data_IF_490623423900
#
_entry.id   IF_490623423900
#
_cell.length_a   1.000
_cell.length_b   1.000
_cell.length_c   1.000
_cell.angle_alpha   90.00
_cell.angle_beta   90.00
_cell.angle_gamma   90.00
#
_symmetry.space_group_name_H-M   'P 1'
#
loop_
_entity.id
_entity.type
_entity.pdbx_description
1 polymer ?
#
# COMPACT_ATOMS: atom_id res chain seq x y z
N UNK A 1 17.70 17.92 3.79
CA UNK A 1 17.04 17.35 3.70
C UNK A 1 15.93 16.86 2.80
N UNK A 2 15.20 17.39 1.59
CA UNK A 2 14.43 17.02 0.65
C UNK A 2 16.00 16.20 0.08
N UNK A 3 17.12 16.46 -0.74
CA UNK A 3 17.96 15.77 -1.57
C UNK A 3 17.90 13.81 -0.84
N UNK A 4 18.32 14.13 0.98
CA UNK A 4 18.47 12.92 1.54
C UNK A 4 17.03 11.97 1.52
N UNK A 5 16.18 12.82 1.82
CA UNK A 5 14.87 12.19 1.62
C UNK A 5 14.53 11.38 0.31
N UNK A 6 14.97 12.14 -0.58
CA UNK A 6 14.55 11.48 -2.14
C UNK A 6 15.75 10.14 -2.66
N UNK A 7 16.96 10.24 -1.52
CA UNK A 7 17.25 8.90 -1.77
C UNK A 7 17.16 7.48 -1.03
N UNK A 8 16.40 7.95 0.13
CA UNK A 8 15.39 7.08 1.18
C UNK A 8 14.47 6.90 -0.07
N UNK A 9 13.62 7.69 -0.53
CA UNK A 9 12.53 7.14 -0.93
C UNK A 9 12.87 6.20 -2.45
N UNK A 10 13.70 6.76 -3.26
CA UNK A 10 14.54 5.70 -3.69
C UNK A 10 14.49 4.47 -3.59
N UNK A 11 15.07 3.51 -2.32
CA UNK A 11 15.41 2.41 -1.67
C UNK A 11 16.60 2.18 -1.36
N UNK A 12 17.54 3.09 -1.20
CA UNK A 12 18.78 3.16 -1.60
C UNK A 12 19.70 2.79 0.23
N UNK A 13 18.44 3.27 0.99
CA UNK A 13 19.03 3.14 2.60
C UNK A 13 18.39 2.28 3.47
N UNK A 14 17.48 1.02 2.69
CA UNK A 14 16.40 0.29 3.50
C UNK A 14 17.37 -0.25 4.88
N UNK A 15 18.68 -1.17 5.05
CA UNK A 15 18.75 -1.38 6.04
C UNK A 15 19.45 -0.84 7.12
N UNK A 16 18.85 0.89 7.19
CA UNK A 16 19.39 1.66 8.07
C UNK A 16 17.93 1.92 8.64
N UNK A 17 17.02 1.20 8.42
CA UNK A 17 15.31 1.28 9.28
C UNK A 17 15.26 -0.37 9.69
N UNK A 18 16.48 -0.78 11.11
CA UNK A 18 16.34 -1.74 11.66
C UNK A 18 15.31 -1.96 12.37
N UNK A 19 14.07 -1.48 12.85
CA UNK A 19 13.18 -1.55 13.96
C UNK A 19 12.35 -2.65 13.64
N UNK A 20 11.73 -3.26 14.83
CA UNK A 20 10.64 -4.35 14.62
C UNK A 20 9.23 -3.53 14.34
N UNK A 21 8.24 -4.25 14.38
CA UNK A 21 6.92 -3.68 13.97
C UNK A 21 6.69 -3.50 15.08
N UNK A 22 6.66 -4.61 16.36
CA UNK A 22 6.78 -4.50 17.95
C UNK A 22 7.23 -3.59 18.44
N UNK A 23 6.61 -2.23 18.29
CA UNK A 23 7.16 -1.09 19.50
C UNK A 23 6.69 -0.20 20.09
N UNK A 24 6.07 0.66 20.13
CA UNK A 24 5.40 2.11 20.78
C UNK A 24 4.19 2.01 19.32
N UNK A 25 2.97 2.09 20.24
CA UNK A 25 1.44 2.09 19.60
C UNK A 25 1.93 3.19 18.50
N UNK A 26 2.52 4.31 18.87
CA UNK A 26 2.23 5.89 18.66
C UNK A 26 3.06 5.71 17.25
N UNK A 27 4.09 4.32 16.92
CA UNK A 27 5.28 4.53 15.68
C UNK A 27 6.31 5.17 16.25
N UNK A 28 6.49 5.97 17.23
CA UNK A 28 7.69 6.94 17.55
C UNK A 28 8.71 6.78 17.34
N UNK A 29 9.57 5.89 17.25
CA UNK A 29 10.51 5.33 17.08
C UNK A 29 10.92 5.16 15.90
N UNK A 30 10.37 4.12 14.63
CA UNK A 30 10.32 4.45 13.51
C UNK A 30 10.47 6.09 13.14
N UNK A 31 9.19 7.18 13.65
CA UNK A 31 9.47 8.16 12.92
C UNK A 31 10.51 9.12 13.63
N UNK A 32 11.51 8.45 14.74
CA UNK A 32 12.47 9.17 15.14
C UNK A 32 13.73 8.57 14.42
N UNK A 33 13.74 6.96 13.92
CA UNK A 33 14.33 6.19 12.92
C UNK A 33 14.49 6.80 11.71
N UNK A 34 13.48 7.67 10.98
CA UNK A 34 13.39 8.10 9.56
C UNK A 34 14.37 9.83 9.69
N UNK A 35 13.76 10.77 11.29
CA UNK A 35 14.44 12.13 11.09
C UNK A 35 15.84 11.60 11.64
N UNK A 36 16.48 10.56 12.10
CA UNK A 36 17.46 10.08 12.49
C UNK A 36 19.10 10.22 11.06
N UNK A 37 17.91 8.95 10.05
CA UNK A 37 18.61 8.52 9.07
C UNK A 37 18.87 10.00 8.09
N UNK A 38 17.72 11.01 7.53
CA UNK A 38 17.50 12.11 7.32
C UNK A 38 18.73 12.95 7.35
N UNK A 39 18.62 13.12 8.98
CA UNK A 39 19.40 14.36 9.59
C UNK A 39 20.99 13.57 9.33
N UNK A 40 21.12 12.42 9.65
CA UNK A 40 22.69 12.26 9.30
C UNK A 40 23.37 12.16 7.77
N UNK A 41 22.59 11.29 7.04
CA UNK A 41 22.39 11.67 5.34
C UNK A 41 23.09 13.13 5.11
N UNK A 42 22.04 13.97 5.42
CA UNK A 42 22.17 15.14 5.26
C UNK A 42 23.34 16.25 5.85
N UNK A 43 23.49 15.73 7.25
CA UNK A 43 24.84 16.18 7.52
C UNK A 43 25.82 15.80 6.29
N UNK A 44 26.30 14.78 6.67
CA UNK A 44 27.21 13.68 5.48
C UNK A 44 27.21 14.27 4.14
N UNK A 45 26.22 14.68 3.24
CA UNK A 45 26.54 15.23 2.06
C UNK A 45 27.19 16.74 2.47
N UNK A 46 26.89 17.66 3.59
CA UNK A 46 27.55 18.83 3.68
C UNK A 46 29.02 18.47 4.44
N UNK A 47 29.48 17.72 4.11
CA UNK A 47 30.79 17.17 5.10
C UNK A 47 31.05 17.53 6.43
N UNK A 48 29.73 17.34 7.15
CA UNK A 48 29.93 17.03 8.18
C UNK A 48 30.00 15.79 9.26
N UNK A 49 30.04 15.69 10.37
CA UNK A 49 30.64 14.80 11.36
C UNK A 49 29.02 13.86 11.58
N UNK A 50 28.83 12.64 11.13
CA UNK A 50 27.90 11.84 11.56
C UNK A 50 27.14 11.68 13.05
N UNK A 51 26.23 11.61 13.21
CA UNK A 51 25.30 11.81 14.63
C UNK A 51 26.15 13.14 15.56
N UNK A 52 26.42 14.25 14.82
CA UNK A 52 26.58 15.60 15.62
C UNK A 52 25.32 16.17 15.62
N UNK A 53 24.32 15.68 14.89
CA UNK A 53 22.94 16.97 14.58
C UNK A 53 23.78 17.98 14.84
N UNK A 54 24.41 18.12 13.23
CA UNK A 54 25.02 20.01 13.48
C UNK A 54 25.44 19.87 11.81
N UNK A 55 24.96 20.48 11.05
CA UNK A 55 23.99 21.50 11.34
C UNK A 55 22.65 21.47 11.22
N UNK A 56 22.57 20.09 10.84
CA UNK A 56 20.87 18.98 10.64
C UNK A 56 20.40 18.54 11.88
N UNK A 57 19.80 19.07 13.30
CA UNK A 57 19.23 18.31 13.89
C UNK A 57 17.68 17.84 13.66
N UNK A 58 17.73 16.43 14.29
CA UNK A 58 16.81 15.55 13.38
C UNK A 58 15.77 15.93 14.10
N UNK A 59 15.07 16.48 14.98
CA UNK A 59 13.84 17.38 15.76
C UNK A 59 13.58 18.83 15.23
N UNK A 60 14.69 19.80 15.83
CA UNK A 60 14.41 20.98 15.42
C UNK A 60 14.60 21.24 13.51
N UNK A 61 14.71 20.40 12.80
CA UNK A 61 15.21 20.68 11.64
C UNK A 61 13.96 19.64 10.57
N UNK A 62 14.12 18.55 10.98
CA UNK A 62 13.54 17.48 10.24
C UNK A 62 12.38 16.84 10.56
N UNK A 63 12.41 16.69 12.37
CA UNK A 63 10.87 16.76 12.50
C UNK A 63 10.14 18.16 12.94
N UNK A 64 10.35 19.19 12.38
CA UNK A 64 10.52 20.24 12.46
C UNK A 64 8.75 21.03 12.35
N UNK A 65 8.08 21.32 13.30
CA UNK A 65 6.31 21.21 13.31
C UNK A 65 5.35 19.89 12.83
N UNK A 66 5.96 18.80 13.29
CA UNK A 66 5.51 17.32 13.01
C UNK A 66 5.29 17.08 14.72
N UNK A 67 4.43 16.00 14.43
CA UNK A 67 4.27 14.76 15.53
C UNK A 67 4.57 13.63 15.64
N UNK A 68 4.74 12.53 16.34
CA UNK A 68 4.57 10.74 16.26
C UNK A 68 3.16 10.99 15.49
N UNK A 69 2.23 11.30 16.49
CA UNK A 69 0.79 11.29 16.48
C UNK A 69 0.07 11.98 14.87
N UNK A 70 0.86 12.89 14.01
CA UNK A 70 0.16 13.12 12.67
C UNK A 70 0.98 12.35 11.56
N UNK A 71 2.24 12.23 11.87
CA UNK A 71 3.49 11.53 10.85
C UNK A 71 3.25 10.24 10.92
N UNK A 72 2.98 9.87 11.72
CA UNK A 72 3.07 7.56 11.88
C UNK A 72 1.56 7.58 11.03
N UNK A 73 0.66 8.02 11.39
CA UNK A 73 -0.82 7.29 10.86
C UNK A 73 -0.98 8.39 9.03
N UNK A 74 -0.37 9.44 9.06
CA UNK A 74 -0.18 10.00 7.85
C UNK A 74 0.70 9.17 6.63
N UNK A 75 1.98 8.13 7.52
CA UNK A 75 2.62 7.79 6.83
C UNK A 75 1.94 6.61 6.05
N UNK A 76 1.29 5.63 7.35
CA UNK A 76 0.29 4.55 7.60
C UNK A 76 -1.02 4.62 6.15
N UNK A 77 -1.47 5.84 6.20
CA UNK A 77 -2.37 5.92 4.87
C UNK A 77 -2.08 6.22 3.56
N UNK A 78 -0.48 6.58 3.16
CA UNK A 78 0.02 6.99 2.05
C UNK A 78 0.69 5.46 1.60
N UNK A 79 1.49 5.14 2.76
CA UNK A 79 1.59 3.27 2.39
C UNK A 79 0.58 2.22 2.05
N UNK A 80 -0.10 2.40 2.94
CA UNK A 80 -2.19 1.86 2.35
C UNK A 80 -2.29 1.84 1.06
N UNK A 81 -3.09 3.55 0.48
CA UNK A 81 -3.22 3.68 -0.50
C UNK A 81 -2.62 3.78 -1.64
N UNK A 82 -0.75 3.98 -1.85
CA UNK A 82 0.25 3.05 -2.78
C UNK A 82 0.39 1.95 -2.75
N UNK A 83 0.12 0.54 -1.57
CA UNK A 83 0.00 -0.20 -1.92
C UNK A 83 -1.59 -1.09 -2.89
N UNK A 84 -2.56 -0.61 -2.10
CA UNK A 84 -3.67 -0.56 -3.27
C UNK A 84 -4.03 0.00 -4.65
N UNK A 85 -3.33 0.76 -4.89
CA UNK A 85 -3.01 1.35 -6.18
C UNK A 85 -2.22 0.73 -6.99
N UNK A 86 -0.84 0.77 -6.91
CA UNK A 86 0.30 0.19 -7.39
C UNK A 86 0.01 -1.59 -7.69
N UNK A 87 -0.49 -2.08 -6.42
CA UNK A 87 -0.07 -3.74 -6.29
C UNK A 87 -1.61 -3.93 -6.68
N UNK A 88 -3.28 -4.09 -5.54
CA UNK A 88 -3.93 -4.55 -5.57
C UNK A 88 -4.80 -4.02 -6.68
N UNK A 89 -4.90 -2.95 -7.19
CA UNK A 89 -6.12 -2.63 -7.94
C UNK A 89 -5.68 -3.46 -9.37
N UNK A 90 -4.11 -2.94 -9.44
CA UNK A 90 -3.68 -3.91 -10.48
C UNK A 90 -3.97 -5.31 -11.41
N UNK A 91 -3.75 -6.12 -9.91
CA UNK A 91 -3.88 -7.54 -10.12
C UNK A 91 -5.84 -7.89 -9.79
N UNK A 92 -6.75 -7.26 -9.15
CA UNK A 92 -8.09 -7.68 -9.24
C UNK A 92 -8.14 -7.47 -10.41
N UNK A 93 -7.70 -5.93 -11.65
CA UNK A 93 -8.00 -5.95 -12.84
C UNK A 93 -8.13 -6.83 -13.69
N UNK A 94 -6.36 -7.14 -13.56
CA UNK A 94 -6.05 -7.98 -14.50
C UNK A 94 -6.94 -9.64 -14.94
N UNK A 95 -7.31 -10.06 -12.85
CA UNK A 95 -8.10 -11.44 -12.41
C UNK A 95 -9.11 -10.84 -13.39
N UNK A 96 -10.16 -9.71 -13.32
CA UNK A 96 -11.31 -9.29 -14.40
C UNK A 96 -11.53 -9.70 -15.46
N UNK A 97 -9.98 -8.87 -16.27
CA UNK A 97 -10.63 -9.29 -17.16
C UNK A 97 -9.82 -10.57 -17.89
N UNK A 98 -9.34 -11.71 -17.08
CA UNK A 98 -9.18 -12.51 -17.29
C UNK A 98 -10.91 -13.34 -17.08
N UNK A 99 -11.05 -13.34 -16.31
CA UNK A 99 -12.85 -14.23 -15.94
C UNK A 99 -13.41 -14.00 -16.95
N UNK A 100 -13.67 -12.50 -17.68
CA UNK A 100 -14.64 -11.87 -19.10
C UNK A 100 -14.40 -12.96 -19.84
N UNK A 101 -12.73 -12.92 -19.89
CA UNK A 101 -12.71 -13.77 -21.54
C UNK A 101 -12.78 -15.16 -21.26
N UNK A 102 -13.00 -15.77 -19.98
CA UNK A 102 -13.72 -17.09 -19.89
C UNK A 102 -14.56 -16.88 -20.32
N UNK A 103 -15.91 -16.35 -19.96
CA UNK A 103 -17.16 -15.51 -19.48
C UNK A 103 -17.48 -16.23 -21.41
N UNK A 104 -16.71 -15.60 -22.22
CA UNK A 104 -16.62 -15.53 -23.66
C UNK A 104 -16.77 -16.72 -24.23
N UNK A 105 -15.31 -17.48 -23.80
CA UNK A 105 -14.79 -18.70 -24.35
C UNK A 105 -15.66 -20.03 -23.96
N UNK A 106 -16.48 -19.98 -22.84
CA UNK A 106 -17.35 -20.71 -22.21
C UNK A 106 -19.35 -20.72 -22.42
N UNK A 107 -19.28 -19.73 -23.35
CA UNK A 107 -20.99 -19.31 -23.75
C UNK A 107 -21.81 -20.18 -23.93
N UNK A 108 -21.13 -21.55 -24.48
CA UNK A 108 -21.50 -22.18 -25.36
C UNK A 108 -21.43 -23.84 -24.78
N UNK A 109 -20.61 -23.88 -23.83
CA UNK A 109 -20.49 -25.05 -23.15
C UNK A 109 -21.72 -25.33 -21.87
N UNK A 110 -22.52 -26.34 -22.15
CA UNK A 110 -23.13 -26.74 -21.66
C UNK A 110 -22.83 -27.74 -20.32
N UNK A 111 -23.24 -27.30 -19.21
CA UNK A 111 -22.55 -28.29 -17.95
C UNK A 111 -24.74 -28.44 -17.26
N UNK A 112 -23.74 -29.41 -16.50
CA UNK A 112 -24.86 -29.76 -14.75
C UNK A 112 -24.94 -28.28 -14.21
N UNK A 113 -26.08 -27.94 -13.61
CA UNK A 113 -25.86 -27.56 -12.13
C UNK A 113 -25.98 -28.37 -11.37
N UNK A 114 -24.88 -27.44 -10.06
CA UNK A 114 -25.28 -28.02 -8.42
C UNK A 114 -25.32 -27.25 -7.40
N UNK A 115 -26.54 -27.64 -6.77
CA UNK A 115 -27.27 -26.78 -5.84
C UNK A 115 -26.92 -28.00 -4.37
N UNK A 116 -26.59 -27.66 -3.42
CA UNK A 116 -26.39 -28.42 -1.99
C UNK A 116 -25.59 -29.55 -2.54
N UNK A 117 -24.54 -29.72 -3.37
CA UNK A 117 -23.63 -30.41 -4.30
C UNK A 117 -24.31 -31.54 -4.87
N UNK A 118 -25.85 -31.61 -4.93
CA UNK A 118 -26.47 -32.63 -5.78
C UNK A 118 -26.84 -32.01 -7.33
N UNK A 119 -27.01 -32.57 -8.16
CA UNK A 119 -27.40 -32.16 -9.79
C UNK A 119 -28.69 -31.42 -9.69
N UNK A 120 -28.42 -30.71 -10.33
CA UNK A 120 -29.86 -29.48 -10.49
C UNK A 120 -29.60 -29.42 -12.06
N UNK A 121 -30.39 -28.36 -12.88
CA UNK A 121 -31.30 -27.75 -13.95
C UNK A 121 -29.28 -27.34 -15.09
N UNK A 122 -29.38 -27.79 -16.21
CA UNK A 122 -28.52 -27.42 -16.55
C UNK A 122 -28.30 -25.92 -17.09
N UNK A 123 -26.76 -25.31 -16.60
CA UNK A 123 -26.54 -23.99 -17.62
C UNK A 123 -24.87 -24.16 -18.13
N UNK A 124 -24.80 -22.79 -18.47
CA UNK A 124 -23.41 -22.96 -19.17
C UNK A 124 -22.42 -22.96 -18.33
N UNK A 125 -21.18 -22.96 -18.59
CA UNK A 125 -19.80 -23.11 -17.90
C UNK A 125 -19.70 -20.98 -17.77
N UNK A 126 -20.12 -20.75 -18.90
CA UNK A 126 -20.39 -19.09 -18.99
C UNK A 126 -21.05 -18.81 -18.36
N UNK A 127 -21.94 -18.75 -18.09
CA UNK A 127 -22.84 -18.68 -16.80
C UNK A 127 -21.95 -19.03 -15.50
N UNK A 128 -21.63 -20.05 -15.19
CA UNK A 128 -21.08 -19.74 -13.89
C UNK A 128 -19.96 -19.04 -13.93
N UNK A 129 -19.18 -18.57 -14.69
CA UNK A 129 -17.60 -17.76 -14.60
C UNK A 129 -18.50 -16.15 -14.22
N UNK A 130 -19.82 -15.89 -15.14
CA UNK A 130 -20.58 -14.43 -14.93
C UNK A 130 -20.28 -14.09 -13.67
N UNK A 131 -20.55 -15.18 -12.46
CA UNK A 131 -20.90 -14.59 -11.31
C UNK A 131 -19.69 -14.41 -10.60
N UNK A 132 -18.79 -15.22 -10.62
CA UNK A 132 -17.00 -15.16 -10.69
C UNK A 132 -16.61 -13.59 -11.06
N UNK A 133 -17.04 -13.45 -12.12
CA UNK A 133 -16.63 -12.25 -12.64
C UNK A 133 -17.51 -11.01 -11.97
N UNK A 134 -19.18 -10.86 -12.16
CA UNK A 134 -19.75 -10.20 -11.16
C UNK A 134 -19.11 -9.87 -9.93
N UNK A 135 -18.81 -10.78 -9.22
CA UNK A 135 -17.93 -10.39 -7.74
C UNK A 135 -17.05 -10.12 -7.88
N UNK A 136 -16.37 -9.98 -8.97
CA UNK A 136 -14.99 -9.53 -8.79
C UNK A 136 -14.52 -7.70 -9.00
N UNK A 137 -16.17 -7.50 -10.47
CA UNK A 137 -16.47 -6.06 -10.53
C UNK A 137 -16.90 -5.47 -9.19
N UNK A 138 -17.49 -6.01 -8.57
CA UNK A 138 -18.38 -5.34 -6.90
C UNK A 138 -17.31 -5.15 -6.09
N UNK A 139 -15.69 -6.10 -5.87
CA UNK A 139 -14.59 -5.97 -4.88
C UNK A 139 -14.19 -4.88 -5.47
N UNK A 140 -13.61 -4.50 -6.64
CA UNK A 140 -13.56 -3.11 -7.65
C UNK A 140 -13.85 -1.89 -7.27
N UNK A 141 -15.07 -1.80 -7.26
CA UNK A 141 -15.73 -1.35 -6.93
C UNK A 141 -15.70 -0.31 -5.61
N UNK A 142 -15.78 -1.50 -4.05
CA UNK A 142 -15.78 -1.65 -3.17
C UNK A 142 -14.22 -0.75 -2.29
N UNK A 143 -13.20 -1.44 -2.69
CA UNK A 143 -11.89 -1.00 -2.70
C UNK A 143 -11.77 0.66 -3.47
N UNK A 144 -12.30 0.79 -4.19
CA UNK A 144 -11.99 1.72 -4.86
C UNK A 144 -12.77 2.84 -3.66
N UNK A 145 -13.91 2.58 -3.81
CA UNK A 145 -14.65 3.38 -2.55
C UNK A 145 -14.41 3.46 -1.31
N UNK A 146 -13.57 2.87 -0.88
CA UNK A 146 -12.72 3.05 0.33
C UNK A 146 -11.62 3.73 0.77
N UNK A 147 -10.85 3.92 -0.46
CA UNK A 147 -9.60 5.24 -1.01
C UNK A 147 -10.15 6.58 -0.51
N UNK A 148 -11.50 6.93 -0.84
CA UNK A 148 -12.16 8.06 -0.29
C UNK A 148 -11.53 8.79 0.70
N UNK A 149 -11.93 7.81 1.96
CA UNK A 149 -11.19 8.19 3.77
C UNK A 149 -9.96 8.07 3.46
N UNK A 150 -9.54 7.41 3.00
CA UNK A 150 -7.55 6.99 3.06
C UNK A 150 -6.82 8.32 2.77
N UNK A 151 -7.36 8.72 1.70
CA UNK A 151 -6.42 9.88 1.11
C UNK A 151 -6.85 11.40 2.53
N UNK A 152 -7.72 11.48 3.31
CA UNK A 152 -7.89 12.11 4.23
C UNK A 152 -6.04 11.70 5.66
N UNK A 153 -5.32 13.16 5.31
CA UNK A 153 -4.63 12.52 6.32
C UNK A 153 -4.41 13.84 7.33
N UNK A 154 -3.82 13.18 8.94
CA UNK A 154 -3.58 13.50 9.63
C UNK A 154 -3.10 14.65 10.17
N UNK A 155 -2.33 15.32 9.26
CA UNK A 155 -1.88 16.57 9.03
C UNK A 155 -2.11 17.76 8.36
#
# INVERSE_FOLDING_TARGET
IVSASDEIIAGNFDEHFPLKVWQTGSGTQSNMNVNEVIANLAIQRHGGVLGSKTPIHPNDHVNKSQSSNDVFPTAMHIAAVMSLKKKLIPALDHLQRALDAKVAEFRDCVKIGRTHLMDAVPMTLGQEFSGYSSQMRQCLERVAFSLTHMYELAI
#
